data_IF_752893185133
#
_entry.id   IF_752893185133
#
_cell.length_a   1.000
_cell.length_b   1.000
_cell.length_c   1.000
_cell.angle_alpha   90.00
_cell.angle_beta   90.00
_cell.angle_gamma   90.00
#
_symmetry.space_group_name_H-M   'P 1'
#
loop_
_entity.id
_entity.type
_entity.pdbx_description
1 polymer ?
#
# COMPACT_ATOMS: atom_id res chain seq x y z
N UNK A 1 -51.33 -13.95 -106.03
CA UNK A 1 -52.78 -13.95 -105.40
C UNK A 1 -52.09 -14.48 -103.87
N UNK A 2 -52.91 -13.65 -102.76
CA UNK A 2 -53.78 -13.63 -101.80
C UNK A 2 -52.75 -14.60 -100.40
N UNK A 3 -52.40 -14.01 -99.58
CA UNK A 3 -53.09 -14.51 -97.68
C UNK A 3 -51.99 -15.57 -97.44
N UNK A 4 -51.82 -15.18 -96.01
CA UNK A 4 -52.42 -15.13 -94.97
C UNK A 4 -51.56 -14.32 -94.07
N UNK A 5 -51.46 -13.93 -93.32
CA UNK A 5 -51.61 -12.93 -91.69
C UNK A 5 -51.72 -14.21 -90.49
N UNK A 6 -50.63 -14.36 -89.56
CA UNK A 6 -50.36 -14.13 -88.26
C UNK A 6 -49.53 -14.13 -87.73
N UNK A 7 -49.07 -13.20 -86.51
CA UNK A 7 -47.79 -12.88 -85.50
C UNK A 7 -47.54 -14.15 -84.97
N UNK A 8 -45.77 -14.11 -84.58
CA UNK A 8 -46.09 -13.82 -82.96
C UNK A 8 -44.70 -14.18 -82.95
N UNK A 9 -43.93 -12.94 -82.54
CA UNK A 9 -42.26 -12.74 -81.89
C UNK A 9 -41.75 -13.97 -81.14
N UNK A 10 -40.44 -14.29 -81.62
CA UNK A 10 -39.14 -14.45 -80.75
C UNK A 10 -37.88 -13.61 -81.06
N UNK A 11 -37.56 -12.76 -79.86
CA UNK A 11 -36.36 -12.10 -79.56
C UNK A 11 -35.26 -13.17 -80.06
N UNK A 12 -34.21 -12.47 -80.06
CA UNK A 12 -32.94 -12.63 -80.71
C UNK A 12 -32.33 -12.49 -80.29
N UNK A 13 -31.28 -13.90 -79.49
CA UNK A 13 -30.41 -14.15 -78.16
C UNK A 13 -29.17 -13.98 -77.99
N UNK A 14 -28.12 -12.43 -78.07
CA UNK A 14 -26.63 -12.43 -78.67
C UNK A 14 -26.39 -13.38 -76.96
N UNK A 15 -25.76 -14.70 -76.90
CA UNK A 15 -24.74 -14.98 -76.00
C UNK A 15 -23.64 -14.29 -75.76
N UNK A 16 -23.31 -13.04 -75.28
CA UNK A 16 -22.18 -12.33 -74.48
C UNK A 16 -21.77 -13.20 -73.19
N UNK A 17 -20.38 -13.96 -73.43
CA UNK A 17 -20.00 -14.73 -72.08
C UNK A 17 -19.31 -13.30 -71.38
N UNK A 18 -19.95 -12.68 -70.54
CA UNK A 18 -19.09 -12.28 -69.78
C UNK A 18 -19.05 -12.39 -68.25
N UNK A 19 -17.76 -13.49 -68.44
CA UNK A 19 -16.89 -13.61 -67.12
C UNK A 19 -17.07 -12.56 -65.91
N UNK A 20 -18.28 -12.33 -65.45
CA UNK A 20 -18.58 -11.29 -63.70
C UNK A 20 -17.31 -11.32 -63.18
N UNK A 21 -16.52 -10.39 -63.02
CA UNK A 21 -15.66 -10.67 -61.61
C UNK A 21 -16.07 -10.54 -60.59
N UNK A 22 -17.18 -11.30 -59.88
CA UNK A 22 -17.61 -11.11 -58.77
C UNK A 22 -16.39 -10.73 -57.42
N UNK A 23 -16.71 -9.36 -57.63
CA UNK A 23 -15.99 -8.51 -56.40
C UNK A 23 -17.15 -8.55 -55.90
N UNK A 24 -17.09 -9.64 -54.33
CA UNK A 24 -17.47 -9.37 -53.19
C UNK A 24 -17.45 -8.24 -52.43
N UNK A 25 -18.23 -6.99 -52.70
CA UNK A 25 -18.28 -6.09 -51.53
C UNK A 25 -18.37 -6.51 -50.65
N UNK A 26 -17.32 -6.52 -49.37
CA UNK A 26 -17.84 -6.79 -47.88
C UNK A 26 -18.26 -5.56 -47.19
N UNK A 27 -19.41 -5.37 -46.91
CA UNK A 27 -19.99 -4.44 -46.45
C UNK A 27 -19.69 -4.66 -44.62
N UNK A 28 -18.27 -3.07 -44.62
CA UNK A 28 -17.70 -3.29 -43.85
C UNK A 28 -18.61 -2.18 -43.40
N UNK A 29 -19.00 -2.35 -41.92
CA UNK A 29 -20.08 -1.42 -40.88
C UNK A 29 -18.87 -0.06 -40.62
N UNK A 30 -17.42 -0.16 -41.02
CA UNK A 30 -16.45 0.98 -41.02
C UNK A 30 -16.08 1.01 -42.27
N UNK A 31 -16.17 2.19 -42.60
CA UNK A 31 -15.15 2.52 -43.67
C UNK A 31 -13.59 3.36 -43.69
N UNK A 32 -13.37 3.91 -44.88
CA UNK A 32 -11.83 4.53 -44.39
C UNK A 32 -11.80 6.01 -43.92
N UNK A 33 -13.10 6.44 -43.67
CA UNK A 33 -13.33 7.44 -43.08
C UNK A 33 -13.85 8.05 -41.87
N UNK A 34 -14.12 6.29 -41.30
CA UNK A 34 -14.68 5.95 -39.63
C UNK A 34 -13.25 6.56 -38.83
N UNK A 35 -13.32 6.60 -37.90
CA UNK A 35 -13.02 7.06 -36.57
C UNK A 35 -12.52 5.08 -36.32
N UNK A 36 -13.27 4.65 -36.20
CA UNK A 36 -13.22 2.77 -35.87
C UNK A 36 -11.80 2.16 -36.86
N UNK A 37 -11.02 2.01 -36.15
CA UNK A 37 -9.72 0.91 -36.46
C UNK A 37 -10.80 -0.55 -37.40
N UNK A 38 -10.48 -0.42 -38.25
CA UNK A 38 -11.27 -1.74 -39.13
C UNK A 38 -10.40 -3.42 -38.93
N UNK A 39 -10.08 -4.17 -37.97
CA UNK A 39 -9.57 -5.31 -38.11
C UNK A 39 -9.49 -6.18 -39.16
N UNK A 40 -8.56 -6.83 -39.46
CA UNK A 40 -8.13 -8.24 -40.24
C UNK A 40 -7.71 -9.21 -39.52
N UNK A 41 -7.58 -10.15 -40.14
CA UNK A 41 -6.44 -10.99 -39.73
C UNK A 41 -5.34 -11.27 -39.67
N UNK A 42 -4.84 -10.14 -40.80
CA UNK A 42 -3.04 -9.86 -41.07
C UNK A 42 -2.96 -8.69 -40.34
N UNK A 43 -3.93 -7.75 -39.55
CA UNK A 43 -3.13 -6.22 -38.65
C UNK A 43 -3.90 -6.70 -37.14
N UNK A 44 -4.59 -7.34 -37.15
CA UNK A 44 -5.35 -7.77 -35.60
C UNK A 44 -4.17 -7.99 -34.54
N UNK A 45 -2.90 -8.79 -34.97
CA UNK A 45 -1.59 -8.70 -33.68
C UNK A 45 -0.97 -7.48 -33.85
N UNK A 46 -0.72 -6.62 -34.41
CA UNK A 46 0.12 -5.50 -34.40
C UNK A 46 -0.95 -4.66 -34.62
N UNK A 47 -2.19 -4.38 -34.26
CA UNK A 47 -2.63 -3.12 -33.87
C UNK A 47 -4.06 -3.37 -32.39
N UNK A 48 -3.49 -4.81 -32.09
CA UNK A 48 -4.42 -4.93 -30.87
C UNK A 48 -3.12 -5.73 -29.84
N UNK A 49 -3.08 -7.15 -30.11
CA UNK A 49 -2.09 -7.58 -29.45
C UNK A 49 -0.57 -7.07 -29.03
N UNK A 50 0.13 -6.59 -29.71
CA UNK A 50 0.97 -5.77 -29.79
C UNK A 50 0.89 -4.09 -29.55
N UNK A 51 -0.38 -3.84 -29.30
CA UNK A 51 -0.67 -2.91 -28.80
C UNK A 51 0.15 -2.11 -27.48
N UNK A 52 1.31 -1.33 -27.44
CA UNK A 52 1.15 -0.39 -26.31
C UNK A 52 0.16 0.44 -25.38
N UNK A 53 -0.93 0.43 -25.92
CA UNK A 53 -2.32 1.12 -25.22
C UNK A 53 -3.22 0.34 -25.18
N UNK A 54 -4.45 0.62 -24.56
CA UNK A 54 -5.71 -0.18 -24.45
C UNK A 54 -6.33 -0.24 -26.09
N UNK A 55 -6.99 -1.02 -26.33
CA UNK A 55 -7.62 -0.80 -27.12
C UNK A 55 -9.13 -1.84 -27.45
N UNK A 56 -9.88 -1.73 -27.72
CA UNK A 56 -11.38 -1.71 -27.60
C UNK A 56 -11.60 -2.32 -29.13
N UNK A 57 -12.19 -3.84 -29.00
CA UNK A 57 -12.40 -4.66 -30.25
C UNK A 57 -14.00 -4.75 -30.19
N UNK A 58 -14.79 -4.23 -31.17
CA UNK A 58 -15.95 -4.72 -31.15
C UNK A 58 -15.95 -6.60 -32.69
N UNK A 59 -16.22 -7.53 -31.76
CA UNK A 59 -17.02 -8.32 -33.12
C UNK A 59 -17.83 -8.69 -33.54
N UNK A 60 -18.47 -8.08 -34.86
CA UNK A 60 -19.38 -8.27 -35.40
C UNK A 60 -19.75 -9.32 -36.09
N UNK A 61 -21.13 -9.04 -36.89
CA UNK A 61 -21.19 -9.41 -38.52
C UNK A 61 -22.54 -8.66 -39.21
N UNK A 62 -21.95 -8.66 -40.35
CA UNK A 62 -22.70 -8.05 -41.37
C UNK A 62 -24.34 -7.64 -41.25
N UNK A 63 -24.79 -8.95 -41.34
CA UNK A 63 -26.66 -9.13 -41.05
C UNK A 63 -26.96 -9.04 -39.25
N UNK A 64 -26.32 -8.65 -38.41
CA UNK A 64 -26.54 -8.91 -37.24
C UNK A 64 -26.95 -6.93 -36.84
N UNK A 65 -28.49 -7.34 -36.85
CA UNK A 65 -29.47 -5.99 -36.35
C UNK A 65 -29.01 -5.53 -35.08
N UNK A 66 -28.31 -6.64 -33.99
CA UNK A 66 -27.81 -5.59 -33.01
C UNK A 66 -26.19 -4.98 -33.10
N UNK A 67 -25.71 -5.37 -33.67
CA UNK A 67 -24.14 -4.43 -34.21
C UNK A 67 -24.66 -3.49 -35.32
N UNK A 68 -25.48 -3.06 -36.95
CA UNK A 68 -25.95 -2.54 -36.57
C UNK A 68 -26.65 -1.20 -36.14
N UNK A 69 -27.38 -1.39 -34.82
CA UNK A 69 -27.58 -0.65 -33.52
C UNK A 69 -26.60 0.20 -32.73
N UNK A 70 -25.55 -0.34 -32.82
CA UNK A 70 -23.99 -0.25 -32.08
C UNK A 70 -23.31 0.56 -32.80
N UNK A 71 -23.02 0.46 -33.81
CA UNK A 71 -22.45 1.07 -34.79
C UNK A 71 -22.51 2.88 -34.67
N UNK A 72 -23.66 3.83 -34.21
CA UNK A 72 -23.34 5.06 -34.41
C UNK A 72 -22.76 5.68 -32.95
N UNK A 73 -23.27 4.54 -31.81
CA UNK A 73 -22.49 4.30 -30.30
C UNK A 73 -21.30 4.10 -30.59
N UNK A 74 -20.77 3.34 -31.31
CA UNK A 74 -18.87 3.03 -31.20
C UNK A 74 -18.46 3.53 -32.13
N UNK A 75 -18.91 4.17 -33.47
CA UNK A 75 -18.22 5.64 -34.04
C UNK A 75 -18.02 6.92 -32.97
N UNK A 76 -19.24 7.43 -32.07
CA UNK A 76 -18.99 8.14 -30.91
C UNK A 76 -17.89 7.93 -30.18
N UNK A 77 -17.98 6.73 -29.91
CA UNK A 77 -16.80 6.24 -28.44
C UNK A 77 -15.55 6.66 -29.39
N UNK A 78 -15.26 6.30 -30.35
CA UNK A 78 -14.04 6.09 -31.25
C UNK A 78 -13.67 7.60 -31.32
N UNK A 79 -14.47 8.24 -31.68
CA UNK A 79 -13.79 9.82 -31.67
C UNK A 79 -13.84 10.51 -30.70
N UNK A 80 -14.64 10.09 -29.74
CA UNK A 80 -14.02 10.88 -28.07
C UNK A 80 -12.67 10.47 -27.43
N UNK A 81 -12.41 9.08 -28.15
CA UNK A 81 -11.43 8.38 -26.93
C UNK A 81 -10.07 8.55 -28.22
N UNK A 82 -10.00 9.21 -28.87
CA UNK A 82 -9.33 9.44 -30.27
C UNK A 82 -7.79 9.90 -29.60
N UNK A 83 -6.66 9.10 -29.55
CA UNK A 83 -5.21 9.32 -29.05
C UNK A 83 -5.51 8.58 -27.73
N UNK A 84 -6.07 8.14 -27.03
CA UNK A 84 -6.64 8.08 -25.57
C UNK A 84 -6.19 6.59 -25.62
N UNK A 85 -7.51 5.40 -26.24
CA UNK A 85 -7.87 4.07 -26.69
C UNK A 85 -7.90 4.21 -28.53
N UNK A 86 -7.68 3.03 -28.29
CA UNK A 86 -7.62 2.75 -29.82
C UNK A 86 -8.89 2.00 -30.00
N UNK A 87 -9.90 2.57 -30.85
CA UNK A 87 -11.39 1.80 -31.32
C UNK A 87 -11.35 0.79 -31.60
N UNK A 88 -12.02 -0.15 -32.30
CA UNK A 88 -11.64 -1.11 -33.19
C UNK A 88 -13.40 -2.31 -33.99
N UNK A 89 -13.56 -2.63 -34.66
CA UNK A 89 -13.92 -3.71 -35.23
C UNK A 89 -13.66 -4.43 -35.96
N UNK A 90 -13.82 -5.72 -35.81
CA UNK A 90 -13.62 -7.02 -37.35
C UNK A 90 -14.97 -7.88 -37.22
N UNK A 91 -15.18 -7.97 -38.94
CA UNK A 91 -16.12 -9.02 -39.13
C UNK A 91 -15.82 -10.68 -38.68
N UNK A 92 -16.26 -10.82 -37.25
CA UNK A 92 -15.89 -12.29 -36.39
C UNK A 92 -16.52 -13.20 -37.56
N UNK A 93 -17.55 -12.97 -38.62
CA UNK A 93 -18.49 -13.75 -39.16
C UNK A 93 -17.28 -13.92 -40.43
N UNK A 94 -17.13 -13.47 -40.88
CA UNK A 94 -16.05 -13.71 -41.81
C UNK A 94 -14.83 -14.02 -41.61
N UNK A 95 -14.40 -14.06 -40.14
CA UNK A 95 -12.82 -14.64 -39.59
C UNK A 95 -13.17 -15.89 -38.59
N UNK A 96 -14.13 -16.58 -38.73
CA UNK A 96 -14.78 -17.44 -37.63
C UNK A 96 -12.76 -17.79 -36.64
N UNK A 97 -11.34 -17.97 -37.29
CA UNK A 97 -10.57 -18.73 -36.70
C UNK A 97 -10.45 -17.79 -35.40
N UNK A 98 -10.16 -16.11 -35.69
CA UNK A 98 -9.97 -15.08 -34.54
C UNK A 98 -11.47 -15.38 -33.49
N UNK A 99 -12.68 -15.41 -34.11
CA UNK A 99 -14.07 -15.70 -33.64
C UNK A 99 -13.83 -16.79 -32.40
N UNK A 100 -13.00 -17.79 -32.53
CA UNK A 100 -13.05 -18.82 -31.94
C UNK A 100 -11.77 -18.65 -31.02
N UNK A 101 -10.56 -17.97 -31.41
CA UNK A 101 -9.55 -17.98 -30.59
C UNK A 101 -10.02 -17.24 -29.09
N UNK A 102 -10.65 -15.81 -29.63
CA UNK A 102 -10.94 -15.20 -28.61
C UNK A 102 -12.44 -15.33 -27.81
N UNK A 103 -13.29 -16.76 -28.36
CA UNK A 103 -14.43 -17.52 -27.38
C UNK A 103 -15.63 -16.98 -28.11
N UNK A 104 -15.62 -16.17 -28.99
CA UNK A 104 -16.82 -15.34 -29.66
C UNK A 104 -17.90 -16.11 -29.97
N UNK A 105 -19.31 -16.05 -29.01
CA UNK A 105 -20.82 -17.06 -29.17
C UNK A 105 -21.67 -16.37 -29.63
N UNK A 106 -21.55 -14.91 -29.82
CA UNK A 106 -22.89 -13.98 -30.65
C UNK A 106 -22.03 -12.90 -30.57
N UNK A 107 -23.28 -12.10 -31.21
CA UNK A 107 -22.61 -10.27 -31.92
C UNK A 107 -23.96 -9.50 -31.56
N UNK A 108 -23.57 -8.43 -31.08
CA UNK A 108 -22.11 -8.17 -31.04
C UNK A 108 -21.65 -8.59 -30.24
N UNK A 109 -20.19 -8.71 -29.64
CA UNK A 109 -19.48 -8.60 -28.67
C UNK A 109 -18.32 -7.74 -28.14
N UNK A 110 -17.96 -7.37 -27.44
CA UNK A 110 -17.44 -6.38 -27.04
C UNK A 110 -15.74 -6.72 -26.18
N UNK A 111 -14.56 -6.88 -26.41
CA UNK A 111 -13.99 -7.08 -25.66
C UNK A 111 -12.32 -5.70 -25.77
N UNK A 112 -12.13 -5.50 -24.71
CA UNK A 112 -10.81 -4.88 -23.93
C UNK A 112 -9.55 -5.59 -23.90
N UNK A 113 -8.67 -4.98 -24.74
CA UNK A 113 -7.11 -5.38 -24.59
C UNK A 113 -6.68 -4.27 -23.98
N UNK A 114 -5.63 -5.16 -22.66
CA UNK A 114 -4.71 -4.29 -22.51
C UNK A 114 -3.38 -4.61 -22.40
N UNK A 115 -2.15 -4.20 -22.84
CA UNK A 115 -0.47 -4.97 -22.82
C UNK A 115 -0.85 -5.64 -21.26
N UNK A 116 -0.07 -6.72 -21.51
CA UNK A 116 0.40 -7.82 -20.64
C UNK A 116 -0.92 -8.17 -20.04
N UNK A 117 -1.95 -8.16 -20.09
CA UNK A 117 -3.16 -8.88 -19.60
C UNK A 117 -4.15 -9.13 -20.50
N UNK A 118 -4.90 -10.95 -20.00
CA UNK A 118 -5.50 -11.00 -20.76
C UNK A 118 -6.93 -10.13 -21.54
N UNK A 119 -7.28 -10.60 -22.57
CA UNK A 119 -8.78 -9.48 -22.92
C UNK A 119 -9.69 -10.05 -22.04
N UNK A 120 -10.83 -9.05 -22.47
CA UNK A 120 -11.66 -8.81 -20.89
C UNK A 120 -12.92 -8.58 -21.96
N UNK A 121 -14.72 -9.09 -21.53
CA UNK A 121 -15.66 -8.73 -22.22
C UNK A 121 -16.09 -7.81 -21.36
N UNK A 122 -16.32 -6.33 -22.32
CA UNK A 122 -17.20 -5.66 -21.92
C UNK A 122 -18.91 -6.00 -21.94
N UNK A 123 -19.32 -5.76 -20.89
CA UNK A 123 -20.81 -6.48 -20.25
C UNK A 123 -21.62 -4.99 -20.06
N UNK A 124 -20.76 -3.74 -20.15
CA UNK A 124 -21.75 -2.87 -20.02
C UNK A 124 -23.00 -2.33 -20.77
N UNK A 125 -23.59 -1.03 -20.67
CA UNK A 125 -24.65 -0.60 -21.72
C UNK A 125 -23.63 0.24 -22.79
N UNK A 126 -24.81 -0.68 -24.34
CA UNK A 126 -23.94 0.03 -25.32
C UNK A 126 -24.03 1.18 -25.85
N UNK A 127 -24.19 2.52 -25.50
CA UNK A 127 -24.44 3.57 -25.50
C UNK A 127 -22.72 4.46 -25.41
N UNK A 128 -22.77 5.38 -26.26
CA UNK A 128 -20.97 5.43 -26.06
C UNK A 128 -20.33 6.33 -24.64
N UNK A 129 -21.07 6.88 -24.46
CA UNK A 129 -20.90 7.30 -22.85
C UNK A 129 -19.92 6.10 -21.77
N UNK A 130 -21.03 4.96 -21.59
CA UNK A 130 -20.73 3.93 -20.45
C UNK A 130 -19.27 2.86 -21.43
N UNK A 131 -19.40 3.18 -22.62
CA UNK A 131 -17.97 2.35 -23.12
C UNK A 131 -16.97 3.41 -23.11
N UNK A 132 -17.01 4.29 -23.37
CA UNK A 132 -15.93 5.82 -23.27
C UNK A 132 -15.39 5.31 -21.80
N UNK A 133 -16.43 5.75 -20.83
CA UNK A 133 -16.27 5.80 -19.31
C UNK A 133 -15.16 4.24 -18.92
N UNK A 134 -15.68 3.07 -19.18
CA UNK A 134 -15.35 1.76 -19.14
C UNK A 134 -13.51 2.34 -19.96
N UNK A 135 -13.75 2.30 -20.94
CA UNK A 135 -12.43 2.63 -22.11
C UNK A 135 -10.83 3.68 -20.91
N UNK A 136 -11.44 4.50 -20.37
CA UNK A 136 -10.87 5.31 -19.40
C UNK A 136 -10.44 4.92 -18.22
N UNK A 137 -11.13 3.89 -17.74
CA UNK A 137 -10.84 3.10 -16.50
C UNK A 137 -9.80 2.15 -16.52
N UNK A 138 -10.31 1.56 -17.68
CA UNK A 138 -8.59 0.79 -18.05
C UNK A 138 -7.54 1.33 -18.24
N UNK A 139 -7.19 2.59 -19.17
CA UNK A 139 -6.04 3.20 -19.20
C UNK A 139 -5.83 3.55 -17.96
N UNK A 140 -7.00 4.24 -16.91
CA UNK A 140 -6.47 4.93 -15.62
C UNK A 140 -5.37 3.60 -15.13
N UNK A 141 -6.00 2.33 -15.26
CA UNK A 141 -5.51 0.88 -14.71
C UNK A 141 -3.72 0.65 -15.22
N UNK A 142 -3.92 0.57 -16.49
CA UNK A 142 -2.92 0.44 -17.01
C UNK A 142 -1.66 1.56 -16.85
N UNK A 143 -1.83 2.59 -16.82
CA UNK A 143 -1.44 4.01 -16.59
C UNK A 143 -0.56 3.55 -14.98
N UNK A 144 -1.50 2.99 -14.07
CA UNK A 144 -1.03 2.92 -12.15
C UNK A 144 -0.09 1.93 -12.50
N UNK A 145 -0.41 0.58 -13.27
CA UNK A 145 0.39 -0.54 -13.53
C UNK A 145 1.92 -0.15 -13.59
N UNK A 146 2.05 0.75 -14.64
CA UNK A 146 3.41 1.08 -15.13
C UNK A 146 3.95 2.21 -14.02
N UNK A 147 3.13 3.28 -13.41
CA UNK A 147 3.87 4.02 -12.43
C UNK A 147 4.32 3.38 -11.28
N UNK A 148 3.74 1.81 -10.85
CA UNK A 148 4.39 0.75 -10.06
C UNK A 148 5.31 -0.01 -10.61
N UNK A 149 6.06 0.15 -11.73
CA UNK A 149 7.11 -0.26 -12.06
C UNK A 149 6.80 -2.30 -12.80
N UNK A 150 5.36 -2.24 -12.82
CA UNK A 150 5.02 -3.83 -13.11
C UNK A 150 4.81 -3.81 -14.82
N UNK A 151 5.97 -4.44 -15.19
CA UNK A 151 6.01 -5.47 -16.58
C UNK A 151 5.50 -6.45 -16.77
N UNK A 152 4.37 -7.18 -17.32
CA UNK A 152 4.21 -8.29 -17.44
C UNK A 152 4.35 -9.76 -16.84
N UNK A 153 3.39 -10.43 -16.80
CA UNK A 153 3.17 -12.15 -16.93
C UNK A 153 2.29 -12.20 -16.18
N UNK A 154 0.78 -12.89 -16.75
CA UNK A 154 -0.19 -13.83 -16.30
C UNK A 154 0.03 -14.63 -15.11
N UNK A 155 -0.99 -15.21 -13.79
CA UNK A 155 -2.09 -15.45 -14.82
C UNK A 155 -3.39 -15.12 -14.16
N UNK A 156 -4.96 -15.48 -14.28
CA UNK A 156 -6.08 -14.88 -14.17
C UNK A 156 -6.90 -15.56 -12.81
N UNK A 157 -6.87 -14.72 -11.80
CA UNK A 157 -8.30 -14.80 -11.28
C UNK A 157 -9.33 -13.85 -10.93
N UNK A 158 -10.47 -13.64 -11.33
CA UNK A 158 -11.47 -12.57 -11.55
C UNK A 158 -11.61 -11.87 -10.44
N UNK A 159 -11.08 -10.25 -10.28
CA UNK A 159 -11.28 -9.45 -9.55
C UNK A 159 -12.44 -7.99 -9.63
N UNK A 160 -13.88 -8.54 -9.60
CA UNK A 160 -14.73 -7.72 -8.90
C UNK A 160 -13.39 -7.00 -7.38
N UNK A 161 -13.17 -5.75 -7.33
CA UNK A 161 -12.13 -5.32 -6.49
C UNK A 161 -12.13 -6.50 -5.13
N UNK A 162 -10.82 -6.99 -5.11
CA UNK A 162 -10.71 -7.94 -4.34
C UNK A 162 -10.78 -7.12 -2.89
N UNK A 163 -11.99 -7.53 -2.13
CA UNK A 163 -12.02 -6.81 -0.98
C UNK A 163 -10.72 -7.20 0.12
N UNK A 164 -10.91 -8.43 0.08
CA UNK A 164 -9.34 -9.42 0.42
C UNK A 164 -8.42 -9.38 -0.67
N UNK A 165 -7.38 -8.78 0.13
CA UNK A 165 -5.92 -8.80 -0.76
C UNK A 165 -5.32 -10.56 -0.90
N UNK A 166 -5.07 -10.29 -2.01
CA UNK A 166 -4.22 -12.05 -2.33
C UNK A 166 -2.77 -11.34 -2.01
N UNK A 167 -2.14 -12.59 -1.17
CA UNK A 167 -1.18 -12.46 -0.33
C UNK A 167 0.10 -13.48 -1.11
N UNK A 168 1.30 -13.15 -0.94
CA UNK A 168 2.15 -14.13 -1.15
C UNK A 168 3.56 -14.15 -1.08
N UNK A 169 4.68 -15.18 -1.61
CA UNK A 169 5.54 -14.80 -0.83
C UNK A 169 6.13 -13.50 -1.25
N UNK A 170 5.91 -12.97 -2.24
CA UNK A 170 6.42 -11.43 -2.90
C UNK A 170 6.04 -10.49 -2.19
N UNK A 171 5.03 -10.22 -1.93
CA UNK A 171 4.31 -9.24 -1.42
C UNK A 171 3.68 -9.68 0.31
N UNK A 172 4.13 -10.46 1.20
CA UNK A 172 3.53 -10.60 2.01
C UNK A 172 4.39 -9.98 3.24
N UNK A 173 5.59 -9.87 3.04
CA UNK A 173 6.50 -8.87 3.96
C UNK A 173 6.37 -7.45 3.89
N UNK A 174 6.17 -6.75 2.54
CA UNK A 174 5.88 -5.39 2.28
C UNK A 174 4.43 -5.33 3.23
N UNK A 175 3.80 -5.89 2.70
CA UNK A 175 1.53 -5.76 2.84
C UNK A 175 1.38 -5.82 4.30
N UNK A 176 2.10 -6.76 5.15
CA UNK A 176 1.97 -7.53 6.47
C UNK A 176 2.66 -7.37 7.45
N UNK A 177 4.06 -7.66 7.37
CA UNK A 177 4.99 -7.56 8.51
C UNK A 177 5.62 -6.07 8.37
N UNK A 178 5.74 -5.01 7.41
CA UNK A 178 6.09 -3.89 7.05
C UNK A 178 5.22 -2.64 7.50
N UNK A 179 3.48 -3.74 7.47
CA UNK A 179 2.61 -2.60 7.89
C UNK A 179 2.22 -2.64 9.13
N UNK A 180 2.22 -1.20 9.26
CA UNK A 180 1.24 -0.47 10.88
C UNK A 180 -0.08 -0.54 10.97
N UNK A 181 -0.87 -1.04 9.85
CA UNK A 181 -2.15 -1.82 10.08
C UNK A 181 -2.72 -3.12 10.97
N UNK A 182 -3.74 -3.91 11.58
CA UNK A 182 -4.30 -4.68 12.17
C UNK A 182 -4.08 -5.65 10.74
N UNK A 183 -3.76 -6.70 10.00
CA UNK A 183 -4.00 -7.95 9.71
C UNK A 183 -4.69 -9.17 9.76
N UNK A 184 -5.14 -9.43 9.33
CA UNK A 184 -5.96 -11.05 9.45
C UNK A 184 -6.19 -11.76 8.06
N UNK A 185 -5.42 -13.01 7.97
CA UNK A 185 -5.15 -13.78 6.79
C UNK A 185 -5.35 -15.04 6.72
N UNK A 186 -6.23 -15.45 6.18
CA UNK A 186 -6.66 -16.72 5.91
C UNK A 186 -5.75 -17.63 5.05
N UNK A 187 -5.13 -18.51 5.48
CA UNK A 187 -4.58 -19.32 4.91
C UNK A 187 -5.49 -20.88 4.27
N UNK A 188 -5.78 -21.00 3.24
CA UNK A 188 -6.76 -21.56 2.36
C UNK A 188 -6.26 -22.90 1.10
N UNK A 189 -6.98 -23.46 0.82
CA UNK A 189 -6.72 -24.52 -0.37
C UNK A 189 -8.26 -24.76 -1.66
N UNK A 190 -7.96 -24.28 -2.78
CA UNK A 190 -8.97 -24.33 -3.66
C UNK A 190 -10.40 -25.39 -3.10
N UNK A 191 -9.51 -26.54 -2.98
CA UNK A 191 -10.19 -28.00 -2.71
C UNK A 191 -10.72 -28.42 -1.49
N UNK A 192 -10.33 -27.27 -0.69
CA UNK A 192 -10.60 -27.73 0.65
C UNK A 192 -12.76 -26.53 0.87
N UNK A 193 -13.26 -27.90 1.28
CA UNK A 193 -14.83 -27.52 1.10
C UNK A 193 -15.11 -26.37 2.40
N UNK A 194 -14.51 -26.54 3.46
CA UNK A 194 -14.70 -25.54 4.87
C UNK A 194 -13.99 -24.33 4.45
N UNK A 195 -13.39 -24.32 3.45
CA UNK A 195 -12.47 -23.09 2.66
C UNK A 195 -13.77 -22.15 2.24
N UNK A 196 -13.97 -23.22 1.11
CA UNK A 196 -15.62 -22.43 0.17
C UNK A 196 -16.53 -21.79 1.11
N UNK A 197 -17.25 -22.48 1.99
CA UNK A 197 -18.10 -22.16 2.81
C UNK A 197 -17.29 -20.71 3.45
N UNK A 198 -16.22 -20.43 3.70
CA UNK A 198 -15.89 -19.14 4.92
C UNK A 198 -15.47 -18.43 3.66
N UNK A 199 -15.58 -18.80 2.56
CA UNK A 199 -15.27 -17.44 1.36
C UNK A 199 -16.07 -16.27 1.06
N UNK A 200 -17.50 -16.59 1.05
CA UNK A 200 -18.68 -15.37 1.42
C UNK A 200 -18.55 -14.89 2.23
N UNK A 201 -18.42 -15.64 3.84
CA UNK A 201 -18.44 -14.59 5.04
C UNK A 201 -17.14 -13.87 5.21
N UNK A 202 -15.87 -14.72 4.42
CA UNK A 202 -15.08 -13.71 4.67
C UNK A 202 -14.82 -12.14 3.40
N UNK A 203 -15.16 -12.39 2.38
CA UNK A 203 -15.60 -11.36 1.55
C UNK A 203 -16.42 -10.20 2.20
N UNK A 204 -17.31 -10.68 2.97
CA UNK A 204 -18.49 -9.83 3.79
C UNK A 204 -17.97 -9.36 4.86
N UNK A 205 -16.97 -9.79 5.78
CA UNK A 205 -16.19 -9.20 6.91
C UNK A 205 -15.34 -8.34 6.12
N UNK A 206 -14.15 -8.58 4.92
CA UNK A 206 -13.27 -7.54 4.51
C UNK A 206 -13.93 -6.47 4.09
N UNK A 207 -15.60 -6.48 3.48
CA UNK A 207 -16.51 -4.79 3.07
C UNK A 207 -16.73 -4.44 3.98
N UNK A 208 -17.02 -5.05 5.52
CA UNK A 208 -17.56 -4.55 6.65
C UNK A 208 -16.37 -3.74 7.22
N UNK A 209 -15.25 -4.44 7.14
CA UNK A 209 -14.15 -4.06 7.66
C UNK A 209 -12.87 -2.89 7.03
N UNK A 210 -13.49 -2.61 5.59
CA UNK A 210 -12.69 -1.77 4.73
C UNK A 210 -12.44 -0.52 5.75
N UNK A 211 -11.18 0.16 5.46
CA UNK A 211 -10.35 1.15 6.17
C UNK A 211 -10.36 0.74 7.65
N UNK A 212 -10.54 -0.12 8.36
CA UNK A 212 -10.21 -0.49 9.56
C UNK A 212 -9.48 -1.25 9.65
N UNK A 213 -9.98 -2.96 9.25
CA UNK A 213 -8.82 -3.88 9.33
C UNK A 213 -8.30 -4.23 8.11
N UNK A 214 -7.12 -4.67 7.80
CA UNK A 214 -6.91 -5.30 6.33
C UNK A 214 -7.39 -6.93 6.66
N UNK A 215 -7.59 -7.51 5.67
CA UNK A 215 -7.87 -8.78 5.04
C UNK A 215 -7.21 -9.20 3.79
N UNK A 216 -6.63 -10.78 4.37
CA UNK A 216 -5.63 -10.99 3.35
C UNK A 216 -6.00 -12.74 2.72
N UNK A 217 -5.89 -13.21 1.82
CA UNK A 217 -5.90 -14.91 1.44
C UNK A 217 -4.64 -14.88 0.71
N UNK A 218 -3.73 -16.34 1.55
CA UNK A 218 -3.08 -16.89 1.17
C UNK A 218 -3.48 -18.52 0.68
N UNK A 219 -3.26 -18.38 -0.52
CA UNK A 219 -3.45 -20.03 -1.73
C UNK A 219 -2.14 -20.53 -1.45
N UNK A 220 -2.66 -21.56 -0.23
CA UNK A 220 -1.27 -22.63 0.77
C UNK A 220 -1.00 -24.06 -0.32
N UNK A 221 -2.09 -23.99 -1.40
CA UNK A 221 -0.89 -25.07 -2.63
C UNK A 221 -0.21 -24.37 -3.46
N UNK A 222 -0.27 -23.04 -3.85
CA UNK A 222 0.93 -22.81 -4.12
C UNK A 222 1.99 -21.48 -3.20
N UNK A 223 1.80 -21.19 -2.16
CA UNK A 223 2.64 -20.96 -1.16
C UNK A 223 3.21 -21.50 0.05
N UNK A 224 3.48 -22.68 -0.41
CA UNK A 224 4.38 -23.50 0.70
C UNK A 224 5.16 -23.21 1.85
N UNK A 225 6.22 -22.19 1.15
CA UNK A 225 6.69 -21.46 1.95
C UNK A 225 6.20 -20.55 3.41
N UNK A 226 5.15 -19.72 3.14
CA UNK A 226 4.31 -18.89 3.93
C UNK A 226 3.61 -19.89 5.39
N UNK A 227 2.93 -21.31 4.49
CA UNK A 227 2.57 -22.08 4.89
C UNK A 227 3.53 -22.63 6.47
N UNK A 228 4.79 -23.27 5.67
CA UNK A 228 6.12 -23.48 6.80
C UNK A 228 6.38 -22.50 8.09
N UNK A 229 6.47 -21.16 7.25
CA UNK A 229 6.94 -20.08 8.11
C UNK A 229 5.60 -19.82 9.43
N UNK A 230 4.41 -19.73 8.93
CA UNK A 230 3.75 -19.71 10.08
C UNK A 230 3.23 -21.19 10.58
N UNK A 231 3.88 -21.75 10.35
CA UNK A 231 3.48 -23.65 11.31
C UNK A 231 1.63 -24.16 10.64
N UNK A 232 1.42 -23.64 9.68
CA UNK A 232 -0.15 -23.65 9.42
C UNK A 232 0.06 -25.54 8.98
N UNK A 233 -0.56 -26.09 9.71
CA UNK A 233 -1.16 -27.32 9.65
C UNK A 233 -2.42 -28.04 8.96
N UNK A 234 -3.69 -26.85 9.07
CA UNK A 234 -4.66 -27.12 8.15
C UNK A 234 -5.36 -26.10 8.19
N UNK A 235 -6.55 -26.53 7.10
CA UNK A 235 -7.21 -25.76 6.44
C UNK A 235 -8.61 -25.52 6.86
N UNK A 236 -9.45 -24.21 6.90
CA UNK A 236 -8.91 -23.28 6.34
C UNK A 236 -8.13 -22.34 8.17
N UNK A 237 -7.27 -22.04 8.14
CA UNK A 237 -6.48 -21.63 9.28
C UNK A 237 -6.63 -19.71 9.22
N UNK A 238 -6.90 -19.04 10.13
CA UNK A 238 -6.96 -17.64 10.07
C UNK A 238 -5.95 -17.16 11.20
N UNK A 239 -5.18 -16.55 11.00
CA UNK A 239 -3.86 -15.70 11.20
C UNK A 239 -4.10 -14.25 11.59
N UNK A 240 -3.72 -13.70 12.96
CA UNK A 240 -4.15 -11.95 13.16
C UNK A 240 -3.32 -10.96 12.95
N UNK A 241 -2.02 -10.46 12.30
CA UNK A 241 -0.88 -10.31 12.53
C UNK A 241 -1.16 -8.98 13.20
N UNK A 242 -1.07 -8.34 14.43
CA UNK A 242 -1.10 -7.66 15.12
C UNK A 242 -0.06 -6.55 15.20
N UNK A 243 0.33 -5.55 16.12
CA UNK A 243 1.91 -4.56 16.28
C UNK A 243 3.05 -5.39 15.71
N UNK A 244 3.29 -6.47 16.66
CA UNK A 244 4.14 -7.74 16.77
C UNK A 244 3.51 -8.63 15.47
N UNK A 245 4.36 -8.05 14.47
CA UNK A 245 4.09 -9.19 13.16
C UNK A 245 4.41 -10.19 13.39
N UNK A 246 5.79 -10.63 14.10
CA UNK A 246 6.67 -11.57 14.11
C UNK A 246 5.78 -13.14 14.77
N UNK A 247 5.01 -12.53 15.71
CA UNK A 247 4.05 -13.59 16.23
C UNK A 247 2.81 -13.07 16.55
N UNK A 248 2.06 -13.89 15.08
CA UNK A 248 0.63 -13.81 15.32
C UNK A 248 -0.48 -14.82 15.79
N UNK A 249 -1.10 -14.33 16.34
CA UNK A 249 -2.73 -14.96 17.01
C UNK A 249 -3.30 -15.88 16.37
N UNK A 250 -3.72 -17.27 16.39
CA UNK A 250 -4.72 -17.56 15.51
C UNK A 250 -6.04 -17.53 15.92
N UNK A 251 -6.60 -16.87 15.25
CA UNK A 251 -8.35 -17.04 15.30
C UNK A 251 -9.24 -18.27 15.10
N UNK A 252 -9.61 -18.66 16.16
CA UNK A 252 -10.33 -20.29 17.17
C UNK A 252 -11.66 -19.16 17.12
N UNK A 253 -12.44 -18.57 16.54
CA UNK A 253 -13.79 -18.14 17.02
C UNK A 253 -14.60 -18.95 15.65
N UNK A 254 -16.34 -18.25 15.74
CA UNK A 254 -16.75 -18.55 14.29
C UNK A 254 -16.41 -18.43 13.37
N UNK A 255 -16.79 -19.42 11.91
CA UNK A 255 -16.50 -18.68 10.89
C UNK A 255 -16.87 -17.88 10.00
N UNK A 256 -18.19 -16.72 11.23
CA UNK A 256 -19.50 -16.22 10.19
C UNK A 256 -18.57 -14.29 10.15
N UNK A 257 -19.07 -14.17 9.48
CA UNK A 257 -18.42 -12.68 9.04
C UNK A 257 -18.73 -11.50 10.64
N UNK A 258 -20.39 -11.78 10.81
CA UNK A 258 -20.34 -11.29 11.87
C UNK A 258 -18.96 -11.33 13.08
N UNK A 259 -19.16 -12.62 13.54
CA UNK A 259 -18.01 -13.09 14.65
C UNK A 259 -16.50 -12.30 14.46
N UNK A 260 -15.98 -12.71 12.97
CA UNK A 260 -15.08 -12.52 12.38
C UNK A 260 -14.98 -10.81 12.42
N UNK A 261 -15.73 -10.09 12.02
CA UNK A 261 -16.03 -8.07 12.82
C UNK A 261 -15.44 -8.10 13.52
N UNK A 262 -16.68 -8.49 14.83
CA UNK A 262 -16.57 -8.54 16.40
C UNK A 262 -15.12 -8.51 16.86
N UNK A 263 -14.78 -9.87 16.50
CA UNK A 263 -13.20 -10.13 16.64
C UNK A 263 -12.21 -9.32 16.30
N UNK A 264 -12.09 -8.76 14.89
CA UNK A 264 -11.21 -7.96 14.40
C UNK A 264 -11.55 -6.44 14.89
N UNK A 265 -12.28 -5.78 15.38
CA UNK A 265 -12.86 -4.61 15.99
C UNK A 265 -11.95 -4.13 17.09
N UNK A 266 -12.30 -5.80 18.06
CA UNK A 266 -11.49 -6.15 19.40
C UNK A 266 -10.14 -5.60 19.27
N UNK A 267 -9.71 -6.76 18.34
CA UNK A 267 -8.00 -6.62 18.31
C UNK A 267 -7.80 -5.46 17.80
N UNK A 268 -8.76 -4.34 16.94
CA UNK A 268 -7.84 -3.31 16.24
C UNK A 268 -7.90 -1.91 17.53
N UNK A 269 -8.71 -2.19 18.64
CA UNK A 269 -8.79 -1.57 19.96
C UNK A 269 -7.47 -2.03 20.95
N UNK A 270 -7.21 -3.63 20.64
CA UNK A 270 -5.83 -3.90 20.98
C UNK A 270 -4.44 -3.97 20.73
N UNK A 271 -4.75 -3.82 19.28
CA UNK A 271 -3.50 -3.65 18.48
C UNK A 271 -3.04 -2.58 18.50
N UNK A 272 -2.52 -1.77 19.90
CA UNK A 272 -1.08 -0.85 19.64
C UNK A 272 0.37 -1.35 19.27
N UNK A 273 0.82 -0.63 18.94
CA UNK A 273 2.10 -1.14 18.72
C UNK A 273 2.79 -1.46 20.28
N UNK A 274 3.61 -2.11 20.63
CA UNK A 274 4.61 -2.11 22.08
C UNK A 274 5.20 -0.67 22.00
N UNK A 275 4.90 -0.04 23.02
CA UNK A 275 5.85 1.35 22.80
C UNK A 275 6.77 1.52 23.23
N UNK A 276 7.98 2.18 22.81
CA UNK A 276 9.11 2.51 22.64
C UNK A 276 9.70 3.38 23.49
N UNK A 277 10.99 3.49 24.26
CA UNK A 277 11.51 4.49 24.88
C UNK A 277 12.63 4.76 24.00
N UNK A 278 12.60 5.89 23.39
CA UNK A 278 14.10 6.03 22.31
C UNK A 278 14.41 7.20 22.76
N UNK A 279 16.05 6.83 23.23
CA UNK A 279 17.34 8.02 23.47
C UNK A 279 17.06 9.35 22.08
N UNK A 280 17.17 10.29 22.85
CA UNK A 280 16.96 11.48 22.44
C UNK A 280 18.51 12.12 21.40
N UNK A 281 18.76 12.19 20.57
CA UNK A 281 20.09 11.76 20.03
C UNK A 281 20.35 13.29 19.35
N UNK A 282 18.78 13.43 18.51
CA UNK A 282 18.76 14.54 17.37
C UNK A 282 17.42 15.14 17.48
N UNK A 283 17.44 16.07 16.52
CA UNK A 283 16.12 17.14 16.33
C UNK A 283 15.30 16.09 15.38
N UNK A 284 15.93 15.50 14.50
CA UNK A 284 14.80 14.03 13.65
C UNK A 284 14.18 13.44 14.24
N UNK A 285 14.69 13.04 15.92
CA UNK A 285 14.19 12.23 16.70
C UNK A 285 13.17 12.72 17.75
N UNK A 286 13.36 13.86 17.90
CA UNK A 286 12.15 14.94 18.49
C UNK A 286 11.07 15.12 18.25
N UNK A 287 11.25 15.58 16.60
CA UNK A 287 9.90 15.72 15.46
C UNK A 287 9.57 14.26 15.22
N UNK A 288 9.89 12.92 15.14
CA UNK A 288 10.08 12.20 15.06
C UNK A 288 8.77 11.52 15.53
N UNK A 289 9.58 11.21 17.18
CA UNK A 289 8.72 10.83 17.51
C UNK A 289 7.69 11.56 18.88
N UNK A 290 8.39 13.37 19.22
CA UNK A 290 7.36 13.56 20.01
C UNK A 290 6.04 14.97 18.87
N UNK A 291 6.48 14.39 17.83
CA UNK A 291 5.86 16.12 16.76
C UNK A 291 4.68 15.64 16.78
N UNK A 292 4.32 14.33 16.48
CA UNK A 292 2.45 14.02 16.20
C UNK A 292 1.84 13.63 17.49
N UNK A 293 3.08 13.45 18.89
CA UNK A 293 2.20 13.37 19.80
C UNK A 293 1.47 14.04 20.55
N UNK A 294 0.73 13.91 21.81
CA UNK A 294 -0.45 15.09 22.07
C UNK A 294 0.69 15.46 23.37
N UNK A 295 1.24 14.30 23.96
CA UNK A 295 2.01 14.87 25.32
C UNK A 295 3.60 13.82 24.51
N UNK A 296 4.78 14.65 25.03
CA UNK A 296 5.95 13.51 25.17
C UNK A 296 6.62 13.57 26.12
N UNK A 297 6.79 12.41 26.89
CA UNK A 297 7.77 12.26 28.14
C UNK A 297 8.67 12.78 28.02
N UNK A 298 9.60 13.66 28.43
CA UNK A 298 11.23 13.86 28.58
C UNK A 298 11.63 13.15 29.44
N UNK A 299 12.39 12.21 29.58
CA UNK A 299 13.12 11.91 30.98
C UNK A 299 14.84 12.39 30.68
N UNK A 300 15.28 13.00 31.70
CA UNK A 300 16.33 13.06 31.96
C UNK A 300 17.13 12.38 32.58
N UNK A 301 17.85 11.20 31.96
CA UNK A 301 18.78 9.99 33.21
C UNK A 301 19.68 11.03 33.76
N UNK A 302 20.61 9.97 35.02
CA UNK A 302 21.44 10.26 35.35
C UNK A 302 23.02 10.08 34.15
N UNK A 303 24.09 10.49 34.30
CA UNK A 303 25.30 10.09 33.82
C UNK A 303 25.17 8.47 33.79
N UNK A 304 26.03 8.24 33.03
CA UNK A 304 26.25 6.51 32.69
C UNK A 304 27.45 6.52 33.94
N UNK A 305 28.60 7.17 34.21
CA UNK A 305 29.03 7.06 35.09
C UNK A 305 28.85 6.88 36.57
N UNK A 306 27.77 7.57 37.07
CA UNK A 306 26.94 7.22 37.96
C UNK A 306 25.95 6.65 37.55
N UNK A 307 24.85 6.12 37.27
CA UNK A 307 24.02 5.32 36.85
C UNK A 307 24.36 3.34 36.79
N UNK A 308 25.68 3.62 36.16
CA UNK A 308 25.96 2.52 34.92
C UNK A 308 24.89 1.88 34.44
N UNK A 309 25.38 0.93 33.50
CA UNK A 309 23.86 0.20 32.73
C UNK A 309 22.69 -0.60 33.16
N UNK A 310 23.05 -0.87 34.17
CA UNK A 310 22.03 -1.58 35.10
C UNK A 310 21.60 -0.21 35.83
N UNK A 311 21.52 0.80 36.38
CA UNK A 311 20.63 1.65 36.55
C UNK A 311 20.42 2.14 35.90
N UNK A 312 20.40 2.39 34.44
CA UNK A 312 20.10 3.33 33.66
C UNK A 312 18.89 2.06 32.93
N UNK A 313 19.24 0.93 32.74
CA UNK A 313 18.19 0.23 32.16
C UNK A 313 17.13 -0.21 33.04
N UNK A 314 17.26 -0.33 34.15
CA UNK A 314 16.23 -0.07 35.36
C UNK A 314 15.29 0.82 35.02
N UNK A 315 15.80 2.29 34.94
CA UNK A 315 14.96 3.52 34.42
C UNK A 315 14.18 3.28 33.30
N UNK A 316 14.92 2.87 32.32
CA UNK A 316 14.27 2.85 30.50
C UNK A 316 13.21 1.58 31.04
N UNK A 317 13.72 0.69 31.35
CA UNK A 317 12.40 -0.71 32.24
C UNK A 317 11.05 0.33 32.74
N UNK A 318 11.33 0.91 33.80
CA UNK A 318 10.62 1.71 34.36
C UNK A 318 9.47 2.63 33.35
N UNK A 319 10.26 3.43 32.20
CA UNK A 319 9.76 4.33 31.58
C UNK A 319 8.72 3.31 30.61
N UNK A 320 9.39 2.38 30.02
CA UNK A 320 8.48 1.51 29.03
C UNK A 320 7.39 0.57 29.85
N UNK A 321 7.19 0.12 31.12
CA UNK A 321 6.10 -0.41 31.87
C UNK A 321 5.23 0.82 31.81
N UNK A 322 5.61 2.13 31.86
CA UNK A 322 4.54 3.08 31.87
C UNK A 322 3.99 3.02 30.74
N UNK A 323 4.91 3.37 30.01
CA UNK A 323 4.14 3.40 28.38
C UNK A 323 3.52 2.29 27.70
N UNK A 324 3.88 0.90 28.39
CA UNK A 324 2.63 -0.09 28.47
C UNK A 324 1.54 -0.06 28.72
N UNK A 325 1.53 0.37 30.13
CA UNK A 325 0.41 0.98 30.63
C UNK A 325 -0.98 2.35 30.12
N UNK A 326 0.22 3.03 29.27
CA UNK A 326 -0.10 3.78 28.35
C UNK A 326 -0.54 3.98 27.17
N UNK A 327 -0.27 2.48 26.32
CA UNK A 327 -0.26 2.33 25.16
C UNK A 327 -1.05 3.23 24.20
N UNK A 328 -2.67 3.31 24.28
CA UNK A 328 -3.18 3.97 24.13
C UNK A 328 -3.60 5.32 24.21
N UNK A 329 -2.89 6.30 24.82
CA UNK A 329 -3.33 7.39 24.90
C UNK A 329 -2.18 7.93 23.57
N UNK A 330 -2.32 9.10 23.08
CA UNK A 330 -1.27 9.59 22.13
C UNK A 330 -0.12 10.25 22.95
N UNK A 331 0.70 9.57 23.68
CA UNK A 331 1.66 9.94 24.50
C UNK A 331 2.68 9.23 23.52
N UNK A 332 4.06 9.97 23.82
CA UNK A 332 5.42 9.19 23.43
C UNK A 332 6.47 9.36 24.77
N UNK A 333 7.68 8.66 24.64
CA UNK A 333 8.26 8.82 26.02
C UNK A 333 9.82 8.63 25.19
N UNK A 334 10.36 9.23 25.37
CA UNK A 334 11.87 9.66 25.27
C UNK A 334 12.79 9.82 26.34
N UNK A 335 13.74 9.60 26.36
CA UNK A 335 14.93 9.95 26.84
C UNK A 335 16.45 11.01 26.81
N UNK A 336 16.81 11.62 27.31
CA UNK A 336 18.35 11.58 27.54
C UNK A 336 18.76 11.88 28.67
N UNK A 337 20.31 10.96 28.77
CA UNK A 337 21.15 11.25 29.32
C UNK A 337 21.89 13.21 29.61
N UNK A 338 21.97 13.34 31.24
CA UNK A 338 21.82 13.92 32.10
C UNK A 338 23.37 15.32 31.06
N UNK A 339 22.77 16.31 30.84
CA UNK A 339 23.86 17.44 30.29
C UNK A 339 24.28 17.16 28.46
N UNK A 340 23.75 16.16 27.94
CA UNK A 340 23.73 15.81 26.74
C UNK A 340 22.77 16.76 26.33
N UNK A 341 21.34 17.14 26.56
CA UNK A 341 20.50 18.27 25.64
C UNK A 341 20.56 19.58 27.00
N UNK A 342 21.62 20.28 26.22
CA UNK A 342 22.20 21.27 27.42
C UNK A 342 21.00 22.33 27.39
N UNK A 343 20.45 22.63 26.01
CA UNK A 343 19.37 24.22 25.99
C UNK A 343 17.70 23.33 25.95
N UNK A 344 17.71 22.19 25.72
CA UNK A 344 16.05 21.10 25.91
C UNK A 344 16.03 21.49 28.06
N UNK A 345 17.29 21.16 28.73
CA UNK A 345 17.03 21.13 30.06
C UNK A 345 16.89 22.35 30.67
N UNK A 346 17.50 23.30 29.92
CA UNK A 346 17.60 24.65 30.47
C UNK A 346 16.17 25.21 30.20
N UNK A 347 15.61 24.96 29.29
CA UNK A 347 13.87 25.51 28.82
C UNK A 347 13.10 24.75 29.42
N UNK A 348 13.26 23.22 29.90
CA UNK A 348 12.19 22.79 30.71
C UNK A 348 12.82 22.75 32.53
N UNK A 349 13.90 23.92 32.79
CA UNK A 349 14.25 24.04 34.28
C UNK A 349 14.94 22.32 34.28
N UNK A 350 14.94 21.59 34.45
CA UNK A 350 16.15 20.66 34.44
C UNK A 350 17.75 20.44 34.35
N UNK A 351 18.31 20.87 35.69
CA UNK A 351 20.10 20.45 35.96
C UNK A 351 19.66 21.80 37.30
N UNK A 352 18.80 21.85 38.33
CA UNK A 352 18.57 22.88 38.90
C UNK A 352 17.81 22.22 40.37
N UNK A 353 17.43 20.86 39.89
CA UNK A 353 16.71 19.78 41.23
C UNK A 353 17.32 18.16 41.11
N UNK A 354 18.10 18.06 40.05
CA UNK A 354 19.27 16.83 40.21
C UNK A 354 18.12 16.27 39.03
N UNK A 355 19.00 14.28 38.60
CA UNK A 355 18.71 13.61 38.15
C UNK A 355 18.33 12.43 38.81
N UNK A 356 17.64 11.45 38.20
CA UNK A 356 16.46 11.60 37.11
C UNK A 356 15.23 12.41 37.63
N UNK A 357 15.42 12.88 36.04
CA UNK A 357 14.00 13.88 36.02
C UNK A 357 12.68 13.52 35.18
N UNK A 358 11.52 13.88 35.11
CA UNK A 358 10.57 13.93 34.02
C UNK A 358 10.19 14.91 33.79
N UNK A 359 9.70 15.22 32.37
CA UNK A 359 8.95 16.45 31.68
C UNK A 359 7.74 16.09 30.98
N UNK A 360 6.81 16.66 31.33
CA UNK A 360 5.74 15.91 30.00
C UNK A 360 5.46 17.53 29.44
N UNK A 361 5.70 17.00 28.02
CA UNK A 361 6.44 18.42 26.84
C UNK A 361 4.94 18.29 25.99
N UNK A 362 4.70 19.28 25.70
CA UNK A 362 3.73 19.68 24.59
C UNK A 362 4.01 20.40 23.69
N UNK A 363 4.75 20.04 22.57
CA UNK A 363 5.28 21.32 21.57
C UNK A 363 4.17 22.21 21.18
N UNK A 364 3.05 21.48 20.35
CA UNK A 364 2.03 22.30 20.02
C UNK A 364 1.37 23.14 20.50
N UNK A 365 1.26 23.10 21.66
CA UNK A 365 0.85 24.30 22.82
C UNK A 365 1.81 25.06 23.61
N UNK A 366 3.54 25.31 23.13
CA UNK A 366 4.54 25.52 23.44
C UNK A 366 4.18 25.45 25.04
N UNK A 367 3.75 24.44 25.55
CA UNK A 367 4.13 24.32 27.26
C UNK A 367 4.49 22.94 27.78
N UNK A 368 4.96 23.03 28.92
CA UNK A 368 5.43 21.74 29.65
C UNK A 368 5.17 21.65 31.01
N UNK A 369 5.40 20.54 31.48
CA UNK A 369 5.21 20.29 32.93
C UNK A 369 6.01 19.44 33.77
N UNK A 370 6.90 19.69 34.78
CA UNK A 370 7.87 18.93 35.26
C UNK A 370 7.26 17.86 36.46
N UNK A 371 7.92 16.72 36.76
CA UNK A 371 7.30 15.86 37.87
C UNK A 371 7.68 16.07 39.08
N UNK A 372 7.27 16.57 39.79
CA UNK A 372 7.42 17.63 41.08
C UNK A 372 7.81 16.65 42.59
N UNK A 373 7.31 14.78 41.94
CA UNK A 373 7.40 14.37 42.97
C UNK A 373 8.78 13.26 42.45
N UNK A 374 9.00 12.19 43.49
CA UNK A 374 10.08 11.24 43.14
C UNK A 374 10.27 10.59 41.91
N UNK A 375 10.97 10.09 41.14
CA UNK A 375 11.49 9.25 40.26
C UNK A 375 10.86 7.88 40.42
N UNK A 376 9.69 7.60 40.68
CA UNK A 376 9.29 5.95 41.17
C UNK A 376 7.70 5.66 40.78
N UNK A 377 7.65 4.31 39.82
CA UNK A 377 6.68 4.09 38.80
C UNK A 377 5.19 4.68 39.21
N UNK A 378 5.06 4.41 40.70
CA UNK A 378 3.31 5.07 40.81
C UNK A 378 3.08 6.48 41.03
N UNK A 379 4.28 7.30 41.22
CA UNK A 379 4.36 8.94 41.19
C UNK A 379 3.97 9.13 39.25
N UNK A 380 5.14 8.55 38.90
CA UNK A 380 5.16 9.10 37.20
C UNK A 380 3.62 8.18 36.31
N UNK A 381 3.14 7.47 36.90
CA UNK A 381 1.75 7.00 36.65
C UNK A 381 0.37 8.05 36.61
N UNK A 382 0.57 8.46 38.31
CA UNK A 382 -0.11 9.71 38.76
C UNK A 382 0.05 10.84 38.17
N UNK A 383 1.66 11.52 37.85
CA UNK A 383 1.82 12.03 36.55
C UNK A 383 1.44 12.39 35.16
N UNK A 384 1.33 10.75 34.94
CA UNK A 384 1.10 11.09 33.52
C UNK A 384 -0.59 10.94 33.08
N UNK A 385 -1.32 10.47 34.45
CA UNK A 385 -2.56 10.50 34.17
C UNK A 385 -3.36 11.89 34.40
N UNK A 386 -2.35 13.04 35.59
CA UNK A 386 -2.98 14.41 35.55
C UNK A 386 -2.46 15.14 34.20
N UNK A 387 -1.47 14.69 33.54
CA UNK A 387 -0.59 15.24 32.90
C UNK A 387 -2.13 15.28 31.53
N UNK A 388 -2.44 14.05 31.11
CA UNK A 388 -3.00 13.90 30.72
C UNK A 388 -5.08 14.76 30.54
N UNK A 389 -5.23 14.89 31.76
CA UNK A 389 -6.30 15.65 32.15
C UNK A 389 -6.37 17.37 31.82
N UNK A 390 -5.10 17.69 31.34
CA UNK A 390 -4.97 19.28 31.76
C UNK A 390 -3.99 19.43 32.47
N UNK A 391 -3.02 18.80 33.03
CA UNK A 391 -2.56 19.00 34.52
C UNK A 391 -2.21 20.56 34.93
N UNK A 392 -2.13 20.48 36.47
CA UNK A 392 -1.74 21.53 37.26
C UNK A 392 -0.30 21.82 36.67
N UNK A 393 0.02 22.58 37.02
CA UNK A 393 1.44 23.48 37.19
C UNK A 393 2.30 23.02 35.70
N UNK A 394 1.19 23.27 34.23
CA UNK A 394 2.00 23.84 33.41
C UNK A 394 2.39 24.96 33.27
N UNK A 395 3.97 25.20 32.33
CA UNK A 395 4.35 26.35 32.53
C UNK A 395 4.74 26.63 30.97
N UNK A 396 5.46 27.70 30.66
CA UNK A 396 4.80 28.11 29.68
C UNK A 396 6.58 27.64 29.19
N UNK A 397 6.67 27.27 27.17
CA UNK A 397 7.54 26.61 26.92
C UNK A 397 8.55 27.80 25.95
N UNK A 398 9.49 28.91 26.23
CA UNK A 398 10.03 29.58 25.74
C UNK A 398 10.48 29.06 24.49
N UNK A 399 10.39 29.58 23.07
CA UNK A 399 10.70 29.17 22.04
C UNK A 399 10.77 27.40 21.40
N UNK A 400 11.31 26.78 20.88
CA UNK A 400 11.70 25.41 20.55
C UNK A 400 13.17 25.15 20.65
N UNK A 401 12.88 24.26 21.31
CA UNK A 401 14.85 24.16 22.34
C UNK A 401 15.52 23.18 21.26
N UNK A 402 16.63 23.57 20.93
CA UNK A 402 17.29 22.78 20.15
C UNK A 402 17.40 21.48 20.57
N UNK A 403 18.18 20.18 19.70
CA UNK A 403 18.14 19.41 20.05
C UNK A 403 19.99 19.60 19.78
N UNK A 404 20.76 18.80 20.38
CA UNK A 404 22.13 18.43 20.27
C UNK A 404 22.34 17.59 19.59
N UNK A 405 23.13 17.08 18.47
CA UNK A 405 23.18 15.57 18.05
C UNK A 405 24.31 14.96 18.66
N UNK A 406 23.96 13.81 19.26
CA UNK A 406 24.62 12.92 20.71
C UNK A 406 25.34 12.07 19.86
N UNK A 407 25.76 11.45 19.66
CA UNK A 407 26.24 9.60 19.83
C UNK A 407 25.31 8.97 20.24
N UNK A 408 24.57 7.74 20.30
CA UNK A 408 23.65 6.44 20.95
C UNK A 408 24.53 6.43 21.87
N UNK A 409 23.99 5.53 23.02
CA UNK A 409 24.29 4.96 24.30
C UNK A 409 24.80 3.82 23.60
N UNK A 410 25.96 3.14 23.60
CA UNK A 410 26.77 2.02 23.14
C UNK A 410 26.17 0.59 24.03
N UNK A 411 25.13 0.88 25.16
CA UNK A 411 24.40 0.29 25.79
C UNK A 411 25.90 -0.77 27.15
N UNK A 412 26.94 -0.10 27.20
CA UNK A 412 28.02 -0.54 28.20
C UNK A 412 27.89 0.27 29.77
N UNK A 413 28.74 0.39 30.28
CA UNK A 413 29.00 1.47 31.13
C UNK A 413 30.21 2.13 30.81
N UNK A 414 30.35 3.59 31.37
CA UNK A 414 31.22 4.90 31.53
C UNK A 414 32.54 4.17 31.32
N UNK A 415 33.46 4.82 30.45
CA UNK A 415 34.96 4.39 31.01
C UNK A 415 35.54 5.76 31.57
N UNK A 416 35.83 5.51 32.50
CA UNK A 416 36.43 7.34 32.96
C UNK A 416 37.53 7.14 32.12
N UNK A 417 37.73 8.43 31.33
CA UNK A 417 39.03 8.74 30.27
C UNK A 417 40.01 9.63 31.28
N UNK A 418 41.14 9.22 32.08
CA UNK A 418 41.56 9.64 32.71
C UNK A 418 42.56 10.53 31.66
N UNK A 419 42.09 11.94 31.63
CA UNK A 419 43.32 13.16 30.76
C UNK A 419 44.42 12.47 31.79
N UNK A 420 45.18 12.41 30.99
CA UNK A 420 47.01 11.96 31.72
C UNK A 420 47.14 13.42 32.12
N UNK A 421 47.10 13.67 33.32
CA UNK A 421 47.92 14.56 34.64
C UNK A 421 49.51 15.15 33.77
N UNK A 422 48.38 16.42 33.12
CA UNK A 422 49.68 17.23 33.08
C UNK A 422 50.97 17.65 33.43
N UNK A 423 52.15 16.87 33.88
CA UNK A 423 53.13 17.38 34.66
C UNK A 423 53.52 18.24 34.59
N UNK A 424 53.45 18.82 36.25
CA UNK A 424 54.00 20.11 37.11
C UNK A 424 55.07 20.42 36.31
N UNK A 425 55.85 19.38 35.75
CA UNK A 425 57.09 19.66 35.97
C UNK A 425 57.76 20.38 34.45
N UNK A 426 56.69 19.63 33.52
CA UNK A 426 56.63 20.25 31.97
C UNK A 426 56.42 22.02 32.22
N UNK A 427 55.55 22.29 33.09
CA UNK A 427 55.43 23.53 33.19
C UNK A 427 56.07 24.47 34.07
N UNK A 428 56.74 23.92 34.38
CA UNK A 428 58.06 24.86 35.63
C UNK A 428 59.17 24.34 34.92
N UNK A 429 59.43 25.03 33.59
CA UNK A 429 60.43 24.94 32.53
C UNK A 429 61.86 25.24 33.24
N UNK A 430 62.49 24.48 33.46
CA UNK A 430 64.31 24.56 34.46
C UNK A 430 64.65 25.42 34.00
N UNK A 431 64.71 26.16 35.29
CA UNK A 431 65.24 27.56 35.43
C UNK A 431 67.25 26.78 35.59
N UNK A 432 68.26 26.89 34.41
CA UNK A 432 69.26 26.57 34.54
C UNK A 432 69.76 27.87 34.69
N UNK A 433 70.66 28.18 36.13
CA UNK A 433 71.56 29.41 35.67
C UNK A 433 72.97 29.21 35.01
N UNK A 434 73.19 30.78 34.27
CA UNK A 434 73.85 31.27 33.60
C UNK A 434 75.73 30.33 34.17
N UNK A 435 76.12 29.84 33.50
CA UNK A 435 77.34 29.25 33.30
C UNK A 435 78.52 30.35 33.02
N UNK A 436 79.07 30.62 34.39
CA UNK A 436 80.49 31.28 34.43
C UNK A 436 81.71 30.80 34.02
N UNK A 437 82.68 30.37 33.41
CA UNK A 437 83.83 30.87 33.20
C UNK A 437 84.52 30.81 31.72
N UNK A 438 85.49 31.57 32.03
CA UNK A 438 86.67 32.22 30.67
C UNK A 438 87.08 31.01 30.11
N UNK A 439 87.34 31.92 28.93
CA UNK A 439 88.74 32.31 28.37
C UNK A 439 88.22 32.99 26.98
#
# INVERSE_FOLDING_TARGET
MMNHSSNVLICISFLLLSVSLNLNLVDAFYGSSSPVVQLTPSNFKSKVENSNGVVLVEFYAPWCGHCKALTPAWEKAASVLKGVVTVAAIDADAHQSIAQEYGIKGFPTIKVFVPGKPPVDYQGAREAKPIAEFALQQVKALLKDRLSGKTTGGSSEKSESSVSVELNSRNFDELVVKSKDLWMVEFFAPWCGHCKKLAPEWKKAAKNLQGKVKLGHVNCDDEKSLMSRYKVQGFPTILVFGADKENPITYEGARTASAIESFALVQLETNVAPPEVTELTSQDVMEQKCGSAAICFVAFLPDILDSKAEGRNKYIETLLSIAEKFKRSPYSYVWAAAGKQPELEKHVGVGGYGYPALVALNIKKGAYAPLRSAFERDQIIEFVKTAGLGGKGTLPLEGTPAIVKTEPWDGKDGVILEEDEFSLEELMGDATPPTTEEL
#
